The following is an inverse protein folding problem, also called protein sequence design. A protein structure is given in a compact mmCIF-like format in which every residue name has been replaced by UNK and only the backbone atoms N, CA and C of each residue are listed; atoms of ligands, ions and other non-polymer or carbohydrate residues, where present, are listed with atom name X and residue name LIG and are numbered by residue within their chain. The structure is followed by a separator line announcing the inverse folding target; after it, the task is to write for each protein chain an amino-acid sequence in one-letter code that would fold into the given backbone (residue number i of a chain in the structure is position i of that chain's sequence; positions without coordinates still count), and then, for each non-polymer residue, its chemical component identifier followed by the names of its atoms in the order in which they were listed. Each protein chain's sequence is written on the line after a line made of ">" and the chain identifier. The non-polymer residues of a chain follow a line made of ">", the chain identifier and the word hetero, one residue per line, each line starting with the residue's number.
data_IF_751722056270
#
_entry.id   IF_751722056270
#
_cell.length_a   1.000
_cell.length_b   1.000
_cell.length_c   1.000
_cell.angle_alpha   90.00
_cell.angle_beta   90.00
_cell.angle_gamma   90.00
#
_symmetry.space_group_name_H-M   'P 1'
#
loop_
_entity.id
_entity.type
_entity.pdbx_description
1 polymer ?
#
# COMPACT_ATOMS: atom_id res chain seq x y z
N UNK A 1 -0.87 30.71 -1.99
CA UNK A 1 0.53 31.28 -1.76
C UNK A 1 0.27 31.79 -2.79
N UNK A 2 -0.45 32.71 -3.94
CA UNK A 2 -0.87 34.13 -4.59
C UNK A 2 -2.07 34.61 -4.82
N UNK A 3 -2.15 34.40 -2.86
CA UNK A 3 -3.37 35.64 -2.95
C UNK A 3 -3.44 37.15 -2.36
N UNK A 4 -2.53 37.34 -2.69
CA UNK A 4 -1.63 38.79 -2.00
C UNK A 4 -0.86 39.91 -2.58
N UNK A 5 -1.54 40.01 -4.32
CA UNK A 5 -1.23 40.43 -5.00
C UNK A 5 0.35 40.42 -5.61
N UNK A 6 1.00 39.92 -5.31
CA UNK A 6 2.32 39.57 -5.02
C UNK A 6 2.81 38.98 -6.57
N UNK A 7 3.64 39.17 -7.34
CA UNK A 7 4.02 38.84 -8.79
C UNK A 7 5.16 37.04 -8.46
N UNK A 8 5.32 36.63 -9.28
CA UNK A 8 6.16 35.15 -9.16
C UNK A 8 7.47 35.07 -8.93
N UNK A 9 7.99 36.74 -9.86
CA UNK A 9 9.41 37.07 -9.29
C UNK A 9 9.68 37.64 -7.95
N UNK A 10 8.81 38.76 -8.07
CA UNK A 10 8.71 39.16 -6.63
C UNK A 10 9.18 38.04 -5.15
N UNK A 11 8.08 37.07 -5.67
CA UNK A 11 7.78 35.94 -4.06
C UNK A 11 9.33 35.13 -4.82
N UNK A 12 9.49 34.71 -5.97
CA UNK A 12 11.26 33.52 -6.06
C UNK A 12 12.22 34.73 -5.56
N UNK A 13 12.23 36.07 -5.74
CA UNK A 13 13.03 36.89 -4.88
C UNK A 13 13.11 36.94 -3.12
N UNK A 14 12.03 37.34 -2.89
CA UNK A 14 11.67 37.38 -1.19
C UNK A 14 12.12 35.63 -0.77
N UNK A 15 12.07 34.90 -1.34
CA UNK A 15 12.38 33.73 -0.63
C UNK A 15 13.66 32.98 -1.24
N UNK A 16 14.59 33.59 -2.24
CA UNK A 16 15.46 33.28 -3.13
C UNK A 16 15.29 32.13 -3.29
N UNK A 17 14.25 31.41 -3.80
CA UNK A 17 14.09 30.36 -5.24
C UNK A 17 13.88 31.39 -6.52
N UNK A 18 14.67 30.22 -7.41
CA UNK A 18 14.17 30.43 -8.46
C UNK A 18 12.54 30.51 -9.21
N UNK A 19 12.14 31.39 -9.71
CA UNK A 19 10.70 31.12 -10.46
C UNK A 19 10.17 29.89 -10.56
N UNK A 20 10.93 28.92 -10.92
CA UNK A 20 10.63 27.79 -11.46
C UNK A 20 10.03 26.88 -10.62
N UNK A 21 10.89 27.12 -9.60
CA UNK A 21 10.71 26.50 -7.73
C UNK A 21 8.99 27.74 -7.57
N UNK A 22 8.68 28.27 -7.59
CA UNK A 22 7.96 29.01 -6.94
C UNK A 22 6.28 28.61 -7.79
N UNK A 23 6.53 28.15 -9.34
CA UNK A 23 5.25 27.80 -10.17
C UNK A 23 4.99 26.27 -9.79
N UNK A 24 6.13 25.66 -9.56
CA UNK A 24 5.88 24.33 -9.10
C UNK A 24 5.10 24.34 -7.65
N UNK A 25 5.27 25.37 -6.58
CA UNK A 25 4.59 25.09 -5.53
C UNK A 25 3.37 25.94 -5.48
N UNK A 26 2.86 26.90 -6.48
CA UNK A 26 1.89 27.33 -6.65
C UNK A 26 1.04 26.16 -6.88
N UNK A 27 1.30 25.64 -8.46
CA UNK A 27 0.61 24.48 -8.69
C UNK A 27 0.26 23.33 -7.63
N UNK A 28 1.42 22.95 -6.76
CA UNK A 28 0.74 21.84 -5.67
C UNK A 28 -0.02 23.14 -4.90
N UNK A 29 -0.20 23.60 -4.17
CA UNK A 29 -1.05 24.42 -3.57
C UNK A 29 -2.32 24.55 -3.83
N UNK A 30 -2.72 24.77 -5.07
CA UNK A 30 -4.08 24.45 -5.85
C UNK A 30 -4.33 23.07 -6.31
N UNK A 31 -3.56 22.19 -5.92
CA UNK A 31 -3.84 20.83 -6.42
C UNK A 31 -4.24 20.56 -4.94
N UNK A 32 -3.47 20.68 -4.13
CA UNK A 32 -3.59 20.54 -2.39
C UNK A 32 -4.80 21.76 -1.85
N UNK A 33 -5.63 22.64 -2.67
CA UNK A 33 -6.96 22.95 -2.38
C UNK A 33 -7.81 22.82 -3.09
N UNK A 34 -7.91 21.54 -4.60
CA UNK A 34 -9.08 21.16 -4.89
C UNK A 34 -9.33 22.18 -5.90
N UNK A 35 -8.46 23.39 -6.32
CA UNK A 35 -8.46 24.45 -7.24
C UNK A 35 -8.11 23.64 -8.36
N UNK A 36 -7.18 22.62 -8.72
CA UNK A 36 -6.77 21.92 -9.71
C UNK A 36 -7.11 20.66 -9.50
N UNK A 37 -7.01 19.65 -10.48
CA UNK A 37 -7.51 18.69 -10.65
C UNK A 37 -6.60 17.62 -11.43
N UNK A 38 -5.50 18.13 -12.12
CA UNK A 38 -4.75 17.43 -13.28
C UNK A 38 -3.51 16.55 -12.18
N UNK A 39 -3.93 16.59 -11.01
CA UNK A 39 -2.87 15.56 -10.01
C UNK A 39 -3.45 15.37 -8.79
N UNK A 40 -2.60 14.23 -8.40
CA UNK A 40 -3.13 13.90 -6.49
C UNK A 40 -2.75 15.09 -5.79
N UNK A 41 -3.77 15.39 -4.74
CA UNK A 41 -2.89 16.32 -3.66
C UNK A 41 -1.82 15.45 -3.10
N UNK A 42 -1.53 16.42 -1.91
CA UNK A 42 -0.30 15.52 -1.19
C UNK A 42 -0.97 14.39 -0.05
N UNK A 43 -2.46 14.84 0.36
CA UNK A 43 -3.03 13.88 0.78
C UNK A 43 -3.57 12.69 0.82
N UNK A 44 -4.58 12.56 -0.43
CA UNK A 44 -4.34 11.72 -1.33
C UNK A 44 -2.54 10.52 -1.41
N UNK A 45 -1.48 11.43 -2.00
CA UNK A 45 -0.51 10.70 -1.90
C UNK A 45 -0.18 9.95 -0.87
N UNK A 46 -0.19 10.43 0.27
CA UNK A 46 0.30 9.80 1.68
C UNK A 46 -1.05 8.85 2.08
N UNK A 47 -2.25 9.01 1.58
CA UNK A 47 -2.92 7.90 1.71
C UNK A 47 -2.89 6.48 0.55
N UNK A 48 -2.37 6.96 -0.42
CA UNK A 48 -2.23 5.55 -1.21
C UNK A 48 -0.74 4.92 -0.83
N UNK A 49 0.39 5.76 -0.23
CA UNK A 49 1.52 5.14 0.42
C UNK A 49 1.21 4.29 1.70
N UNK A 50 0.10 4.87 2.70
CA UNK A 50 -0.29 4.25 3.36
C UNK A 50 -1.12 2.81 3.32
N UNK A 51 -2.18 2.93 2.28
CA UNK A 51 -2.40 2.16 1.83
C UNK A 51 -1.67 0.41 0.77
N UNK A 52 -1.10 1.07 -0.01
CA UNK A 52 0.26 0.14 -0.63
C UNK A 52 1.48 -0.58 0.75
N UNK A 53 1.56 0.12 1.58
CA UNK A 53 2.14 -0.53 3.00
C UNK A 53 0.89 -1.46 3.58
N UNK A 54 -0.34 -1.15 3.95
CA UNK A 54 -1.30 -2.04 4.12
C UNK A 54 -1.30 -3.07 3.63
N UNK A 55 -1.28 -3.02 2.05
CA UNK A 55 -1.68 -4.03 1.06
C UNK A 55 -0.65 -4.78 1.31
N UNK A 56 0.71 -4.18 1.11
CA UNK A 56 1.84 -5.49 1.71
C UNK A 56 1.72 -6.01 2.65
N UNK A 57 1.86 -5.26 3.62
CA UNK A 57 1.87 -6.33 5.08
C UNK A 57 0.53 -7.06 5.15
N UNK A 58 -0.87 -6.82 4.62
CA UNK A 58 -1.88 -7.62 4.82
C UNK A 58 -1.70 -8.97 3.55
N UNK A 59 -1.12 -8.89 2.81
CA UNK A 59 -0.64 -10.22 1.98
C UNK A 59 0.22 -11.25 2.47
N UNK A 60 1.18 -10.36 3.08
CA UNK A 60 2.23 -11.28 3.87
C UNK A 60 1.91 -11.69 5.48
N UNK A 61 0.86 -11.20 6.01
CA UNK A 61 -0.11 -12.28 7.01
C UNK A 61 -0.68 -13.15 6.43
N UNK A 62 -1.42 -12.96 5.43
CA UNK A 62 -2.03 -13.63 4.55
C UNK A 62 -1.45 -15.13 3.93
N UNK A 63 -0.21 -14.54 3.54
CA UNK A 63 0.74 -15.65 3.20
C UNK A 63 1.27 -16.78 4.02
N UNK A 64 1.60 -16.11 5.43
CA UNK A 64 1.80 -16.82 6.34
C UNK A 64 0.60 -17.03 6.89
N UNK A 65 -0.45 -17.23 7.39
CA UNK A 65 -1.75 -17.83 7.49
C UNK A 65 -2.04 -18.98 6.03
N UNK A 66 -1.72 -18.90 5.33
CA UNK A 66 -1.91 -20.11 4.35
C UNK A 66 -1.09 -21.20 4.36
N UNK A 67 0.14 -20.98 4.28
CA UNK A 67 1.66 -21.40 4.36
C UNK A 67 0.88 -22.71 5.87
N UNK A 68 0.37 -22.05 6.73
CA UNK A 68 0.19 -22.71 8.42
C UNK A 68 -1.38 -23.54 8.12
N UNK A 69 -2.74 -23.29 7.35
CA UNK A 69 -3.73 -23.90 6.75
C UNK A 69 -3.11 -24.77 6.14
N UNK A 70 -2.21 -24.91 5.22
CA UNK A 70 -1.29 -25.86 4.65
C UNK A 70 -0.86 -27.21 4.73
N UNK A 71 -0.03 -26.78 5.77
CA UNK A 71 0.84 -27.93 6.78
C UNK A 71 0.07 -28.02 7.60
N UNK A 72 -1.19 -27.89 7.94
CA UNK A 72 -2.06 -28.72 8.88
C UNK A 72 -2.49 -29.66 7.92
N UNK A 73 -3.40 -29.04 6.67
CA UNK A 73 -3.74 -29.74 5.64
C UNK A 73 -3.08 -31.19 5.14
N UNK A 74 -2.04 -30.93 5.36
CA UNK A 74 -1.02 -32.24 4.76
C UNK A 74 -0.86 -33.18 5.99
N UNK A 75 -0.81 -32.56 7.39
CA UNK A 75 -0.51 -33.78 8.30
C UNK A 75 -2.01 -34.31 8.72
N UNK A 76 -3.37 -33.95 8.48
CA UNK A 76 -4.73 -34.16 8.65
C UNK A 76 -4.31 -35.23 7.69
N UNK A 77 -3.87 -35.10 5.99
CA UNK A 77 -4.32 -36.22 5.19
C UNK A 77 -3.29 -37.19 5.71
N UNK A 78 -2.03 -37.26 5.89
CA UNK A 78 -1.20 -38.30 6.71
C UNK A 78 -1.78 -38.88 7.75
N UNK A 79 -2.55 -37.98 8.61
CA UNK A 79 -3.08 -38.89 9.74
C UNK A 79 -4.06 -39.97 9.52
N UNK A 80 -4.95 -39.70 8.34
CA UNK A 80 -5.62 -40.15 7.86
C UNK A 80 -5.38 -41.24 7.09
N UNK A 81 -4.14 -41.24 6.09
CA UNK A 81 -3.60 -42.18 5.26
C UNK A 81 -3.27 -43.07 6.53
N UNK A 82 -2.50 -43.08 7.32
CA UNK A 82 -2.05 -44.04 8.63
C UNK A 82 -3.43 -44.74 8.88
N UNK A 83 -4.62 -43.94 9.21
CA UNK A 83 -5.61 -44.63 9.96
C UNK A 83 -5.80 -45.84 9.18
N UNK A 84 -6.19 -45.20 7.45
CA UNK A 84 -6.53 -46.76 6.18
C UNK A 84 -5.62 -47.40 6.39
N UNK A 85 -4.30 -47.87 6.38
CA UNK A 85 -3.53 -48.43 6.58
C UNK A 85 -3.08 -49.25 7.10
N UNK A 86 -3.84 -48.77 8.54
CA UNK A 86 -4.11 -49.92 9.57
C UNK A 86 -5.30 -50.81 9.80
N UNK A 87 -6.46 -50.20 8.94
CA UNK A 87 -7.61 -50.88 8.91
C UNK A 87 -7.61 -51.65 7.90
N UNK A 88 -6.52 -51.39 6.46
CA UNK A 88 -6.27 -52.84 5.71
C UNK A 88 -5.62 -53.79 6.04
N UNK A 89 -5.07 -54.01 7.55
CA UNK A 89 -4.66 -54.84 8.22
C UNK A 89 -5.74 -55.35 9.09
N UNK A 90 -6.58 -56.09 8.51
CA UNK A 90 -7.47 -57.02 8.50
C UNK A 90 -7.26 -58.61 8.02
N UNK A 91 -6.74 -59.55 9.01
CA UNK A 91 -6.32 -60.57 8.33
C UNK A 91 -7.05 -60.99 7.59
N UNK A 92 -6.91 -61.39 6.64
CA UNK A 92 -7.42 -62.74 5.92
C UNK A 92 -7.41 -63.68 6.27
N UNK A 93 -8.92 -63.92 7.05
CA UNK A 93 -8.77 -65.47 7.29
C UNK A 93 -8.79 -67.02 6.56
#
# INVERSE_FOLDING_TARGET
>A
MARAGCSVEELAHEFELCVHTIHGRIRHAELDSGSRSDGAASEEREELRHLRRKSRRLRQERDILSKIVARESHKRAARRASVLSIHDCEPSR
#
